data_IF_917319712465
#
_entry.id   IF_917319712465
#
_cell.length_a   1.000
_cell.length_b   1.000
_cell.length_c   1.000
_cell.angle_alpha   90.00
_cell.angle_beta   90.00
_cell.angle_gamma   90.00
#
_symmetry.space_group_name_H-M   'P 1'
#
loop_
_entity.id
_entity.type
_entity.pdbx_description
1 polymer ?
#
# COMPACT_ATOMS: atom_id res chain seq x y z
N UNK A 1 -5.59 3.31 -28.55
CA UNK A 1 -5.80 2.19 -27.47
C UNK A 1 -4.91 3.12 -26.26
N UNK A 2 -6.14 3.70 -25.52
CA UNK A 2 -6.44 4.31 -24.21
C UNK A 2 -5.21 3.43 -23.03
N UNK A 3 -4.40 4.08 -22.97
CA UNK A 3 -3.72 3.64 -21.90
C UNK A 3 -4.08 4.03 -20.34
N UNK A 4 -4.37 3.12 -19.73
CA UNK A 4 -5.16 3.32 -18.78
C UNK A 4 -4.02 3.43 -17.49
N UNK A 5 -4.09 4.95 -16.73
CA UNK A 5 -3.25 4.87 -15.63
C UNK A 5 -3.54 3.83 -14.59
N UNK A 6 -2.37 3.07 -14.08
CA UNK A 6 -2.95 2.12 -12.90
C UNK A 6 -2.44 2.63 -11.33
N UNK A 7 -3.39 3.24 -10.21
CA UNK A 7 -2.66 3.51 -9.18
C UNK A 7 -3.01 2.85 -8.23
N UNK A 8 -1.77 2.34 -7.05
CA UNK A 8 -1.89 1.60 -6.16
C UNK A 8 -2.24 2.42 -4.67
N UNK A 9 -2.62 3.43 -4.10
CA UNK A 9 -3.08 3.06 -2.98
C UNK A 9 -2.62 2.38 -1.82
N UNK A 10 -1.82 2.79 -0.63
CA UNK A 10 -1.49 2.25 0.72
C UNK A 10 -1.73 2.63 1.92
N UNK A 11 -2.28 2.60 2.77
CA UNK A 11 -2.82 3.09 3.71
C UNK A 11 -2.60 1.89 5.15
N UNK A 12 -0.94 1.79 5.61
CA UNK A 12 -0.78 1.17 6.55
C UNK A 12 -1.00 1.87 7.98
N UNK A 13 -2.21 0.99 8.67
CA UNK A 13 -2.47 1.35 10.06
C UNK A 13 -1.74 0.17 10.95
N UNK A 14 -1.71 0.26 12.32
CA UNK A 14 -1.15 -0.41 13.38
C UNK A 14 -1.56 -1.73 13.11
N UNK A 15 -2.45 -1.96 13.38
CA UNK A 15 -3.03 -3.68 12.85
C UNK A 15 -3.76 -4.18 11.64
N UNK A 16 -3.51 -3.29 10.59
CA UNK A 16 -3.67 -3.58 9.07
C UNK A 16 -3.31 -2.62 8.05
N UNK A 17 -2.79 -3.42 6.81
CA UNK A 17 -2.67 -2.21 5.83
C UNK A 17 -4.08 -2.20 4.81
N UNK A 18 -4.45 -1.30 4.43
CA UNK A 18 -5.56 -1.24 3.44
C UNK A 18 -5.08 -0.73 2.31
N UNK A 19 -4.88 -1.08 1.12
CA UNK A 19 -4.83 -1.33 -0.54
C UNK A 19 -5.87 -1.35 -1.34
N UNK A 20 -5.22 -0.64 -2.28
CA UNK A 20 -6.57 -0.46 -3.46
C UNK A 20 -5.77 0.04 -5.08
N UNK A 21 -6.04 -1.06 -5.70
CA UNK A 21 -5.77 -0.42 -7.39
C UNK A 21 -6.78 0.29 -7.76
N UNK A 22 -6.62 1.63 -8.29
CA UNK A 22 -7.26 2.38 -9.47
C UNK A 22 -6.71 2.05 -10.60
N UNK A 23 -8.11 2.17 -11.62
CA UNK A 23 -7.68 2.27 -12.97
C UNK A 23 -8.68 4.01 -13.13
N UNK A 24 -7.75 4.77 -13.56
CA UNK A 24 -8.28 6.17 -13.21
C UNK A 24 -9.17 6.73 -12.04
N UNK A 25 -10.29 6.73 -11.86
CA UNK A 25 -11.11 6.97 -10.92
C UNK A 25 -11.87 6.02 -9.93
N UNK A 26 -11.84 4.88 -10.88
CA UNK A 26 -12.52 3.10 -10.78
C UNK A 26 -11.54 2.65 -9.92
N UNK A 27 -11.89 2.20 -8.77
CA UNK A 27 -11.56 1.09 -8.02
C UNK A 27 -11.58 -0.42 -8.53
N UNK A 28 -10.72 -1.06 -9.19
CA UNK A 28 -10.83 -2.19 -9.63
C UNK A 28 -10.05 -3.37 -8.43
N UNK A 29 -9.62 -2.97 -7.74
CA UNK A 29 -9.25 -3.85 -6.40
C UNK A 29 -8.86 -2.98 -5.13
N UNK A 30 -9.64 -3.93 -3.72
CA UNK A 30 -9.57 -3.21 -2.52
C UNK A 30 -9.62 -4.33 -1.35
N UNK A 31 -8.81 -4.25 -0.63
CA UNK A 31 -8.17 -5.05 0.52
C UNK A 31 -8.16 -4.31 1.50
N UNK A 32 -8.51 -5.21 2.50
CA UNK A 32 -7.84 -4.70 3.94
C UNK A 32 -6.89 -6.25 4.39
N UNK A 33 -5.76 -6.05 4.29
CA UNK A 33 -4.94 -7.08 4.78
C UNK A 33 -4.74 -6.93 6.82
N UNK A 34 -5.09 -7.88 7.76
CA UNK A 34 -5.00 -7.52 9.15
C UNK A 34 -3.88 -8.31 8.89
N UNK A 35 -3.03 -7.83 9.98
CA UNK A 35 -2.27 -8.40 10.87
C UNK A 35 -2.39 -8.48 12.54
N UNK A 36 -2.28 -10.13 12.72
CA UNK A 36 -2.22 -10.64 13.58
C UNK A 36 -1.62 -10.06 15.01
N UNK A 37 -1.69 -10.27 16.06
CA UNK A 37 -0.94 -9.65 16.78
C UNK A 37 0.16 -10.35 16.77
N UNK A 38 0.02 -11.74 16.89
CA UNK A 38 1.05 -13.03 17.45
C UNK A 38 2.35 -12.46 16.07
N UNK A 39 1.62 -12.13 14.70
CA UNK A 39 2.70 -11.92 13.85
C UNK A 39 3.34 -10.69 13.94
N UNK A 40 2.64 -9.59 14.03
CA UNK A 40 3.49 -8.17 14.85
C UNK A 40 4.72 -8.04 16.02
N UNK A 41 4.02 -9.14 16.96
CA UNK A 41 4.92 -8.98 18.22
C UNK A 41 6.54 -9.57 17.75
N UNK A 42 6.72 -9.97 17.23
CA UNK A 42 7.50 -10.47 16.11
C UNK A 42 8.84 -10.04 16.05
N UNK A 43 8.34 -8.52 15.73
CA UNK A 43 9.18 -7.13 15.53
C UNK A 43 9.42 -6.25 16.34
N UNK A 44 10.69 -6.04 17.21
CA UNK A 44 11.17 -5.34 18.24
C UNK A 44 10.44 -3.84 18.07
N UNK A 45 10.81 -3.47 16.88
CA UNK A 45 10.59 -1.91 15.91
C UNK A 45 8.85 -1.77 14.73
N UNK A 46 8.36 -0.78 15.07
CA UNK A 46 7.62 -0.51 13.68
C UNK A 46 8.06 -1.00 12.44
N UNK A 47 9.51 0.08 12.08
CA UNK A 47 10.22 -0.04 11.04
C UNK A 47 10.39 -1.10 10.52
N UNK A 48 10.93 -2.22 11.59
CA UNK A 48 10.99 -3.98 10.93
C UNK A 48 10.10 -4.47 10.60
N UNK A 49 8.97 -4.31 10.49
CA UNK A 49 7.75 -4.80 9.97
C UNK A 49 7.49 -4.12 8.32
N UNK A 50 8.43 -3.39 7.89
CA UNK A 50 8.44 -2.65 6.75
C UNK A 50 8.44 -4.28 5.52
N UNK A 51 9.05 -4.82 5.60
CA UNK A 51 9.53 -6.55 4.44
C UNK A 51 8.22 -7.10 4.58
N UNK A 52 7.68 -7.51 6.00
CA UNK A 52 6.50 -8.23 6.21
C UNK A 52 5.61 -7.87 5.47
N UNK A 53 5.61 -6.24 5.87
CA UNK A 53 4.21 -5.57 4.93
C UNK A 53 4.05 -5.11 3.83
N UNK A 54 4.99 -5.07 2.79
CA UNK A 54 5.37 -5.07 1.62
C UNK A 54 5.41 -6.79 0.72
N UNK A 55 6.11 -7.50 1.47
CA UNK A 55 5.85 -8.79 1.23
C UNK A 55 4.14 -9.67 0.96
N UNK A 56 3.18 -8.74 2.33
CA UNK A 56 1.61 -9.28 1.77
C UNK A 56 0.90 -8.39 0.83
N UNK A 57 1.63 -7.14 0.09
CA UNK A 57 0.90 -5.90 -0.65
C UNK A 57 1.21 -6.95 -1.90
N UNK A 58 2.42 -7.26 -1.96
CA UNK A 58 2.61 -8.27 -3.41
C UNK A 58 2.16 -9.28 -3.64
N UNK A 59 2.10 -9.98 -2.47
CA UNK A 59 1.30 -11.44 -2.52
C UNK A 59 -0.11 -11.28 -3.21
N UNK A 60 -0.80 -10.05 -2.13
CA UNK A 60 -2.37 -9.44 -2.65
C UNK A 60 -2.37 -9.35 -3.72
N UNK A 61 -1.52 -8.41 -4.54
CA UNK A 61 -1.01 -7.97 -5.85
C UNK A 61 -1.71 -9.17 -7.22
N UNK A 62 -0.55 -10.41 -6.44
CA UNK A 62 -0.13 -11.35 -7.41
C UNK A 62 -1.53 -12.22 -7.11
N UNK A 63 -2.28 -12.38 -6.09
CA UNK A 63 -3.46 -13.30 -6.00
C UNK A 63 -4.76 -12.48 -6.53
N UNK A 64 -4.86 -11.27 -6.68
CA UNK A 64 -5.62 -10.81 -7.70
C UNK A 64 -5.56 -10.56 -9.27
N UNK A 65 -4.33 -11.00 -9.35
CA UNK A 65 -3.98 -10.82 -11.18
C UNK A 65 -3.37 -9.56 -11.71
N UNK A 66 -3.14 -9.04 -10.43
CA UNK A 66 -2.50 -7.59 -10.95
C UNK A 66 -1.20 -7.70 -11.34
N UNK A 67 -0.51 -7.18 -12.16
CA UNK A 67 0.93 -6.94 -12.52
C UNK A 67 1.38 -5.94 -11.92
N UNK A 68 2.54 -6.24 -11.04
CA UNK A 68 3.20 -5.11 -10.40
C UNK A 68 3.80 -3.36 -11.07
N UNK A 69 4.06 -4.32 -12.38
CA UNK A 69 4.75 -3.54 -13.69
C UNK A 69 3.44 -2.76 -14.25
N UNK A 70 2.27 -3.02 -14.48
CA UNK A 70 1.18 -2.46 -14.83
C UNK A 70 0.71 -1.22 -13.94
N UNK A 71 1.45 -0.83 -12.76
CA UNK A 71 1.04 0.30 -11.89
C UNK A 71 1.73 1.21 -11.92
N UNK A 72 1.28 2.47 -12.29
CA UNK A 72 2.13 3.47 -12.67
C UNK A 72 2.33 4.80 -11.87
N UNK A 73 1.65 4.37 -10.55
CA UNK A 73 1.23 5.63 -9.87
C UNK A 73 1.59 4.52 -8.66
N UNK A 74 1.94 5.00 -6.85
CA UNK A 74 2.02 4.48 -5.83
C UNK A 74 1.98 5.58 -4.98
N UNK A 75 0.76 5.20 -4.33
CA UNK A 75 0.42 6.67 -3.06
C UNK A 75 0.54 5.81 -1.96
N UNK A 76 1.10 6.75 -0.81
CA UNK A 76 1.19 6.01 0.17
C UNK A 76 0.40 7.59 1.50
N UNK A 77 0.25 6.70 2.22
CA UNK A 77 -0.26 7.75 3.70
C UNK A 77 0.96 8.40 4.37
N UNK A 78 1.13 9.45 4.21
CA UNK A 78 2.17 10.36 4.85
C UNK A 78 2.19 9.82 6.64
N UNK A 79 3.42 9.64 6.70
CA UNK A 79 3.92 9.16 8.29
C UNK A 79 4.33 10.65 9.42
N UNK A 80 4.93 9.91 10.43
CA UNK A 80 5.20 11.06 10.80
C UNK A 80 6.54 11.86 10.57
N UNK A 81 6.13 12.64 10.39
CA UNK A 81 7.17 14.03 9.29
C UNK A 81 7.09 15.35 10.40
N UNK A 82 8.36 16.19 9.98
CA UNK A 82 8.22 16.99 10.52
C UNK A 82 6.99 18.24 10.08
N UNK A 83 6.42 19.23 10.53
CA UNK A 83 5.52 19.61 10.07
C UNK A 83 5.96 20.97 8.59
N UNK A 84 4.63 20.12 7.74
CA UNK A 84 4.95 20.97 6.49
C UNK A 84 3.38 21.19 5.22
N UNK A 85 3.94 21.97 4.63
CA UNK A 85 2.73 22.18 3.78
C UNK A 85 1.54 20.78 3.39
N UNK A 86 0.57 21.16 3.37
CA UNK A 86 -1.01 20.00 2.81
C UNK A 86 -0.26 20.03 1.28
N UNK A 87 -0.07 18.49 1.16
CA UNK A 87 -0.17 18.35 -0.79
C UNK A 87 0.23 17.36 -0.82
N UNK A 88 0.41 17.12 -2.16
CA UNK A 88 1.38 15.62 -2.66
C UNK A 88 2.72 15.91 -2.62
N UNK A 89 3.33 14.77 -2.37
CA UNK A 89 5.15 15.13 -1.98
C UNK A 89 5.50 13.85 -3.39
N UNK A 90 6.25 14.12 -4.36
CA UNK A 90 6.82 13.18 -5.24
C UNK A 90 8.29 13.04 -4.30
N UNK A 91 8.22 11.72 -4.09
CA UNK A 91 9.33 11.12 -2.83
C UNK A 91 10.44 10.01 -3.62
#
# INVERSE_FOLDING_TARGET
>A
MNNIIRILAINPGSTSTKIAVYEGETPIFLKNIKHPKEELDEFEKISDQFQFRKNLIIKQLKEAEIEINSIKIIVGRGGLLKPIESGVYNV
#
